data_IF_080694086127
#
_entry.id   IF_080694086127
#
_cell.length_a   1.000
_cell.length_b   1.000
_cell.length_c   1.000
_cell.angle_alpha   90.00
_cell.angle_beta   90.00
_cell.angle_gamma   90.00
#
_symmetry.space_group_name_H-M   'P 1'
#
loop_
_entity.id
_entity.type
_entity.pdbx_description
1 polymer ?
#
# COMPACT_ATOMS: atom_id res chain seq x y z
N UNK A 1 56.02 -27.04 -49.73
CA UNK A 1 54.91 -27.59 -48.94
C UNK A 1 54.24 -26.18 -48.27
N UNK A 2 53.38 -25.33 -48.56
CA UNK A 2 53.15 -24.23 -47.97
C UNK A 2 51.32 -24.37 -47.51
N UNK A 3 51.33 -24.65 -46.39
CA UNK A 3 50.08 -24.54 -45.22
C UNK A 3 49.36 -23.17 -45.38
N UNK A 4 47.95 -23.44 -46.25
CA UNK A 4 47.07 -22.13 -45.74
C UNK A 4 46.24 -22.16 -44.96
N UNK A 5 46.35 -21.43 -43.90
CA UNK A 5 45.76 -21.08 -42.10
C UNK A 5 44.21 -20.51 -43.19
N UNK A 6 43.16 -21.27 -43.01
CA UNK A 6 41.87 -20.34 -43.39
C UNK A 6 41.76 -20.15 -42.10
N UNK A 7 40.96 -18.60 -41.75
CA UNK A 7 40.95 -17.92 -40.59
C UNK A 7 39.47 -18.07 -41.13
N UNK A 8 38.91 -18.70 -40.01
CA UNK A 8 37.22 -18.47 -39.74
C UNK A 8 36.38 -17.27 -39.06
N UNK A 9 35.77 -16.10 -39.45
CA UNK A 9 35.87 -15.47 -38.88
C UNK A 9 33.99 -15.56 -38.30
N UNK A 10 34.20 -16.06 -37.02
CA UNK A 10 32.73 -15.92 -36.25
C UNK A 10 32.39 -14.63 -36.27
N UNK A 11 31.38 -14.45 -36.48
CA UNK A 11 30.37 -13.68 -36.52
C UNK A 11 29.77 -13.65 -35.88
N UNK A 12 29.79 -13.18 -34.63
CA UNK A 12 28.71 -13.83 -33.46
C UNK A 12 27.10 -12.41 -33.52
N UNK A 13 26.41 -12.90 -33.90
CA UNK A 13 25.24 -11.92 -34.31
C UNK A 13 24.34 -11.61 -32.52
N UNK A 14 24.46 -10.51 -31.80
CA UNK A 14 24.64 -10.08 -30.48
C UNK A 14 22.86 -9.92 -31.07
N UNK A 15 22.16 -10.66 -31.06
CA UNK A 15 20.74 -10.62 -31.41
C UNK A 15 20.18 -9.40 -29.60
N UNK A 16 20.18 -8.55 -29.66
CA UNK A 16 19.68 -7.57 -28.74
C UNK A 16 18.11 -7.56 -29.15
N UNK A 17 17.47 -8.28 -28.21
CA UNK A 17 16.14 -8.67 -28.07
C UNK A 17 15.86 -7.02 -27.32
N UNK A 18 15.10 -5.81 -27.68
CA UNK A 18 14.63 -4.81 -27.47
C UNK A 18 13.41 -5.59 -26.59
N UNK A 19 13.32 -5.89 -25.57
CA UNK A 19 11.98 -6.18 -24.60
C UNK A 19 11.28 -4.77 -24.61
N UNK A 20 10.57 -4.48 -25.39
CA UNK A 20 9.30 -3.60 -25.32
C UNK A 20 9.08 -3.12 -24.00
N UNK A 21 8.99 -3.23 -22.76
CA UNK A 21 8.70 -2.57 -21.82
C UNK A 21 7.24 -1.94 -22.26
N UNK A 22 6.09 -2.64 -22.28
CA UNK A 22 4.76 -2.13 -22.52
C UNK A 22 4.70 -1.54 -21.29
N UNK A 23 4.78 -0.59 -21.52
CA UNK A 23 4.09 0.41 -20.10
C UNK A 23 2.22 0.05 -20.30
N UNK A 24 2.37 -0.33 -18.78
CA UNK A 24 1.39 -0.89 -18.41
C UNK A 24 0.28 0.03 -18.21
N UNK A 25 -0.41 0.46 -18.42
CA UNK A 25 -1.33 1.78 -19.35
C UNK A 25 -2.53 0.97 -17.63
N UNK A 26 -2.47 1.96 -16.67
CA UNK A 26 -3.87 1.59 -15.50
C UNK A 26 -4.77 1.34 -16.25
N UNK A 27 -5.89 0.24 -16.28
CA UNK A 27 -6.83 0.28 -16.25
C UNK A 27 -7.77 1.10 -15.91
N UNK A 28 -8.69 1.79 -16.87
CA UNK A 28 -9.81 2.82 -16.31
C UNK A 28 -10.45 1.60 -15.66
N UNK A 29 -10.77 2.52 -14.29
CA UNK A 29 -12.08 1.36 -13.64
C UNK A 29 -12.81 2.83 -13.61
N UNK A 30 -14.18 2.59 -13.02
CA UNK A 30 -15.53 3.36 -12.52
C UNK A 30 -15.73 2.80 -11.17
N UNK A 31 -15.91 3.36 -10.19
CA UNK A 31 -16.24 3.16 -8.64
C UNK A 31 -17.64 3.55 -8.82
N UNK A 32 -18.33 2.49 -7.62
CA UNK A 32 -20.10 3.26 -7.16
C UNK A 32 -19.87 2.40 -5.72
N UNK A 33 -20.25 3.37 -4.56
CA UNK A 33 -20.10 2.80 -3.44
C UNK A 33 -19.11 1.57 -2.80
N UNK A 34 -17.98 1.77 -3.08
CA UNK A 34 -16.33 1.47 -2.84
C UNK A 34 -16.38 -0.04 -3.54
N UNK A 35 -17.26 -0.60 -4.87
CA UNK A 35 -17.26 -1.43 -5.98
C UNK A 35 -16.58 -1.17 -7.16
N UNK A 36 -15.56 -1.67 -7.43
CA UNK A 36 -14.88 -1.48 -8.97
C UNK A 36 -15.14 -2.34 -10.09
N UNK A 37 -15.93 -1.57 -10.60
CA UNK A 37 -16.24 -2.06 -12.05
C UNK A 37 -15.04 -1.73 -13.56
N UNK A 38 -15.41 -2.95 -14.65
CA UNK A 38 -14.64 -2.39 -15.70
C UNK A 38 -15.01 -1.83 -16.49
N UNK A 39 -16.52 -1.54 -16.77
CA UNK A 39 -17.47 -0.56 -17.47
C UNK A 39 -18.25 0.08 -16.81
N UNK A 40 -18.01 1.41 -17.44
CA UNK A 40 -18.97 2.43 -16.87
C UNK A 40 -20.74 1.90 -16.62
N UNK A 41 -20.89 0.56 -17.37
CA UNK A 41 -22.68 0.52 -17.31
C UNK A 41 -22.72 -0.51 -15.79
N UNK A 42 -21.27 -0.16 -14.89
CA UNK A 42 -21.41 -1.40 -13.90
C UNK A 42 -21.82 -2.62 -14.07
N UNK A 43 -21.79 -3.27 -14.91
CA UNK A 43 -21.94 -4.40 -15.33
C UNK A 43 -20.83 -6.13 -15.25
N UNK A 44 -19.21 -5.42 -14.93
CA UNK A 44 -18.54 -6.12 -15.18
C UNK A 44 -17.71 -5.70 -13.62
N UNK A 45 -17.77 -6.56 -12.83
CA UNK A 45 -16.84 -6.44 -11.62
C UNK A 45 -15.58 -6.54 -11.91
N UNK A 46 -14.68 -5.61 -11.57
CA UNK A 46 -13.22 -5.96 -11.66
C UNK A 46 -12.08 -6.80 -11.09
N UNK A 47 -11.41 -7.38 -11.29
CA UNK A 47 -10.58 -8.66 -10.41
C UNK A 47 -9.76 -8.41 -11.41
N UNK A 48 -8.41 -7.73 -10.31
CA UNK A 48 -6.56 -7.58 -10.69
C UNK A 48 -6.33 -6.90 -9.82
N UNK A 49 -4.74 -6.56 -10.11
CA UNK A 49 -3.79 -5.26 -9.48
C UNK A 49 -4.39 -4.22 -10.20
N UNK A 50 -4.24 -3.15 -9.27
CA UNK A 50 -4.79 -1.72 -9.75
C UNK A 50 -3.81 -1.47 -9.09
N UNK A 51 -3.20 0.12 -10.43
CA UNK A 51 -2.05 0.92 -10.09
C UNK A 51 -2.19 2.58 -10.61
N UNK A 52 -2.00 3.76 -9.54
CA UNK A 52 -2.22 5.00 -10.30
C UNK A 52 -0.77 5.15 -10.00
N UNK A 53 -0.51 6.71 -11.01
CA UNK A 53 0.78 6.74 -10.63
C UNK A 53 0.69 8.58 -10.92
N UNK A 54 1.99 9.46 -10.24
CA UNK A 54 1.90 10.74 -10.26
C UNK A 54 2.38 11.05 -11.85
N UNK A 55 2.45 12.06 -12.10
CA UNK A 55 2.72 13.06 -13.53
C UNK A 55 3.82 12.52 -13.64
N UNK A 56 4.84 12.58 -12.90
CA UNK A 56 5.88 12.27 -13.00
C UNK A 56 6.59 10.40 -13.13
N UNK A 57 5.43 10.22 -13.79
CA UNK A 57 5.33 8.52 -13.70
C UNK A 57 5.77 7.75 -12.05
N UNK A 58 6.07 8.26 -11.07
CA UNK A 58 6.61 7.57 -10.26
C UNK A 58 4.72 6.97 -9.41
N UNK A 59 4.95 5.47 -8.98
CA UNK A 59 3.80 4.98 -8.01
C UNK A 59 3.40 5.87 -6.97
N UNK A 60 1.93 6.12 -7.26
CA UNK A 60 1.04 6.71 -6.19
C UNK A 60 0.30 5.55 -5.46
N UNK A 61 0.23 4.46 -6.10
CA UNK A 61 -0.96 3.88 -4.99
C UNK A 61 -1.10 2.31 -5.94
N UNK A 62 -1.30 1.49 -4.85
CA UNK A 62 -1.41 0.05 -5.62
C UNK A 62 -2.39 -0.71 -4.66
N UNK A 63 -3.39 -1.52 -5.27
CA UNK A 63 -4.07 -2.20 -4.56
C UNK A 63 -4.42 -3.77 -5.71
N UNK A 64 -4.87 -4.71 -4.40
CA UNK A 64 -5.91 -5.91 -5.38
C UNK A 64 -6.99 -5.76 -5.15
N UNK A 65 -7.65 -5.97 -6.25
CA UNK A 65 -9.26 -5.88 -5.92
C UNK A 65 -9.62 -7.51 -6.91
N UNK A 66 -10.52 -7.78 -5.67
CA UNK A 66 -11.21 -9.28 -6.18
C UNK A 66 -12.99 -8.81 -6.47
N UNK A 67 -13.70 -9.15 -7.16
CA UNK A 67 -14.86 -9.25 -7.47
C UNK A 67 -15.30 -7.82 -6.86
N UNK A 68 -14.47 -7.06 -7.73
CA UNK A 68 -14.85 -5.15 -7.77
C UNK A 68 -14.57 -4.96 -5.86
N UNK A 69 -14.64 -5.63 -4.76
CA UNK A 69 -13.77 -5.68 -3.91
C UNK A 69 -12.25 -5.10 -3.58
N UNK A 70 -11.83 -4.53 -3.29
CA UNK A 70 -10.69 -4.39 -2.14
C UNK A 70 -10.23 -6.03 -1.66
N UNK A 71 -9.16 -6.13 -1.79
CA UNK A 71 -8.81 -7.65 -1.31
C UNK A 71 -7.08 -7.20 -0.84
N UNK A 72 -6.61 -7.72 0.74
CA UNK A 72 -4.92 -7.58 0.79
C UNK A 72 -4.61 -6.16 1.06
N UNK A 73 -3.54 -5.91 0.41
CA UNK A 73 -2.93 -5.05 0.85
C UNK A 73 -3.32 -3.53 -0.29
N UNK A 74 -3.34 -2.24 0.52
CA UNK A 74 -3.78 -1.35 -0.09
C UNK A 74 -2.35 -0.25 0.39
N UNK A 75 -1.57 0.22 -0.74
CA UNK A 75 -0.45 1.33 -0.40
C UNK A 75 -0.55 2.05 -0.80
N UNK A 76 -0.78 3.59 -0.24
CA UNK A 76 -0.54 5.02 -1.02
C UNK A 76 1.02 5.18 -0.60
N UNK A 77 1.95 5.67 -1.53
CA UNK A 77 2.87 6.29 -1.88
C UNK A 77 3.27 7.94 -2.17
N UNK A 78 3.75 8.31 -1.30
CA UNK A 78 4.83 9.41 -1.59
C UNK A 78 5.32 9.59 -3.20
N UNK A 79 5.20 11.10 -3.64
CA UNK A 79 6.23 11.35 -4.76
C UNK A 79 7.70 10.86 -4.54
N UNK A 80 8.43 10.67 -3.30
CA UNK A 80 9.99 10.13 -3.06
C UNK A 80 9.61 8.56 -3.11
N UNK A 81 8.55 7.94 -3.24
CA UNK A 81 8.41 6.63 -3.26
C UNK A 81 8.79 6.14 -2.21
N UNK A 82 8.39 6.43 -0.72
CA UNK A 82 8.11 5.99 0.66
C UNK A 82 6.62 6.12 0.75
N UNK A 83 6.41 4.25 1.03
CA UNK A 83 5.13 4.40 2.03
C UNK A 83 4.08 5.60 2.62
N UNK A 84 3.16 6.08 2.26
CA UNK A 84 2.29 7.26 2.75
C UNK A 84 1.52 6.50 4.14
N UNK A 85 0.74 5.50 3.25
CA UNK A 85 -0.15 4.47 4.14
C UNK A 85 -0.11 3.34 3.60
N UNK A 86 -0.49 2.34 4.35
CA UNK A 86 -0.39 0.66 4.35
C UNK A 86 -1.81 0.23 4.74
N UNK A 87 -2.53 0.04 3.91
CA UNK A 87 -3.64 -0.74 4.76
C UNK A 87 -4.18 -2.20 4.02
N UNK A 88 -4.89 -3.09 5.23
CA UNK A 88 -5.19 -3.99 4.71
C UNK A 88 -6.59 -4.82 4.96
N UNK A 89 -7.10 -5.20 3.65
CA UNK A 89 -8.38 -5.66 3.19
C UNK A 89 -8.87 -6.78 3.16
N UNK A 90 -10.09 -7.13 3.77
CA UNK A 90 -10.77 -8.54 3.52
C UNK A 90 -12.42 -8.15 3.00
N UNK A 91 -12.53 -8.68 1.70
CA UNK A 91 -13.86 -8.35 0.81
C UNK A 91 -14.29 -7.45 1.61
N UNK A 92 -13.68 -6.62 0.80
CA UNK A 92 -13.92 -4.52 0.75
C UNK A 92 -13.71 -3.89 2.27
N UNK A 93 -13.64 -4.64 3.05
CA UNK A 93 -13.19 -4.44 4.77
C UNK A 93 -12.21 -4.02 5.25
N UNK A 94 -11.90 -3.19 5.93
CA UNK A 94 -10.68 -3.38 6.34
C UNK A 94 -10.56 -4.38 7.38
N UNK A 95 -9.71 -4.93 7.54
CA UNK A 95 -9.02 -6.30 7.93
C UNK A 95 -7.47 -6.45 8.35
N UNK A 96 -7.31 -6.16 9.54
CA UNK A 96 -5.13 -6.26 10.04
C UNK A 96 -5.28 -4.35 9.89
N UNK A 97 -4.13 -4.67 9.93
CA UNK A 97 -2.98 -3.46 10.24
C UNK A 97 -3.31 -2.02 9.39
N UNK A 98 -3.08 -0.93 9.70
CA UNK A 98 -3.39 0.40 8.90
C UNK A 98 -2.13 1.26 9.73
N UNK A 99 -1.28 1.28 8.73
CA UNK A 99 -0.45 2.56 8.72
C UNK A 99 -0.15 3.66 8.56
N UNK A 100 0.20 4.45 9.25
CA UNK A 100 0.16 5.78 8.34
C UNK A 100 1.54 6.36 8.54
N UNK A 101 2.73 6.56 7.52
CA UNK A 101 3.74 7.65 7.81
C UNK A 101 4.36 8.81 7.05
N UNK A 102 5.14 9.77 7.36
CA UNK A 102 5.34 11.25 7.55
C UNK A 102 6.06 10.88 6.11
N UNK A 103 6.70 12.15 5.80
CA UNK A 103 7.54 12.31 4.05
C UNK A 103 8.60 11.35 4.64
N UNK A 104 9.23 11.32 5.19
CA UNK A 104 10.52 11.13 5.72
C UNK A 104 10.76 9.59 6.01
N UNK A 105 9.45 8.54 5.52
CA UNK A 105 9.13 7.70 6.29
C UNK A 105 8.91 7.07 8.09
N UNK A 106 8.76 8.13 8.80
CA UNK A 106 8.68 8.08 10.11
C UNK A 106 6.90 7.14 10.32
N UNK A 107 6.96 6.36 11.44
CA UNK A 107 5.29 6.19 11.95
C UNK A 107 5.01 6.84 12.28
N UNK A 108 4.05 7.32 12.17
CA UNK A 108 2.94 8.53 12.71
C UNK A 108 1.85 7.87 13.41
N UNK A 109 1.01 6.68 12.67
CA UNK A 109 0.02 6.33 12.94
C UNK A 109 -0.29 4.67 12.82
N UNK A 110 -0.60 3.87 13.96
CA UNK A 110 -1.05 2.04 13.98
C UNK A 110 -1.98 1.79 14.32
N UNK A 111 -3.01 1.76 13.74
CA UNK A 111 -3.97 0.76 14.26
C UNK A 111 -4.41 -0.77 13.73
N UNK A 112 -5.23 -0.90 14.69
CA UNK A 112 -5.77 -2.98 13.99
C UNK A 112 -7.53 -2.71 13.41
N UNK A 113 -7.77 -3.06 12.70
CA UNK A 113 -9.44 -3.45 12.24
C UNK A 113 -9.76 -4.82 12.03
N UNK A 114 -10.99 -5.25 12.42
CA UNK A 114 -11.33 -6.50 12.01
C UNK A 114 -12.97 -6.46 11.73
N UNK A 115 -12.87 -6.97 10.18
CA UNK A 115 -14.29 -6.79 9.50
C UNK A 115 -14.78 -5.18 9.58
N UNK A 116 -13.95 -4.69 9.07
CA UNK A 116 -14.22 -3.27 9.46
C UNK A 116 -14.64 -2.09 10.37
N UNK A 117 -14.55 -2.65 11.77
CA UNK A 117 -14.39 -2.04 12.87
C UNK A 117 -12.99 -2.41 13.47
N UNK A 118 -13.16 -1.39 14.47
CA UNK A 118 -11.60 -0.95 15.38
C UNK A 118 -11.42 -1.98 16.31
N UNK A 119 -10.07 -2.44 16.13
CA UNK A 119 -10.23 -4.00 16.45
C UNK A 119 -8.71 -3.59 17.43
N UNK A 120 -8.27 -4.34 18.34
CA UNK A 120 -6.67 -4.10 18.51
C UNK A 120 -6.22 -3.25 19.15
N UNK A 121 -4.70 -2.74 19.62
CA UNK A 121 -4.09 -1.26 20.07
C UNK A 121 -4.13 -0.28 18.75
N UNK A 122 -4.05 0.88 19.24
CA UNK A 122 -4.30 1.98 18.30
C UNK A 122 -3.11 2.74 18.71
N UNK A 123 -1.88 3.12 18.07
CA UNK A 123 -0.93 4.02 18.52
C UNK A 123 -1.16 5.27 17.79
N UNK A 124 -0.73 6.50 18.14
CA UNK A 124 -0.07 7.60 17.39
C UNK A 124 1.07 8.19 18.04
N UNK A 125 2.13 8.86 17.20
CA UNK A 125 3.38 9.55 17.23
C UNK A 125 3.47 10.43 17.00
N UNK A 126 4.14 11.85 17.41
CA UNK A 126 4.30 12.67 16.76
C UNK A 126 5.42 12.93 16.19
N UNK A 127 6.12 14.04 15.70
CA UNK A 127 7.08 14.57 14.50
C UNK A 127 8.34 14.00 15.06
N UNK A 128 8.78 13.76 16.15
CA UNK A 128 9.81 13.25 16.79
C UNK A 128 9.70 11.86 17.39
N UNK A 129 9.01 10.96 17.05
CA UNK A 129 8.55 9.72 17.16
C UNK A 129 8.12 9.16 18.74
N UNK A 130 8.09 10.48 19.19
CA UNK A 130 7.50 10.21 20.53
C UNK A 130 6.24 9.62 20.60
N UNK A 131 5.49 8.68 21.20
CA UNK A 131 4.22 7.92 21.38
C UNK A 131 3.36 8.79 22.27
N UNK A 132 2.45 9.40 21.58
CA UNK A 132 1.54 10.22 22.22
C UNK A 132 -0.17 9.68 22.83
N UNK A 133 -0.09 8.86 22.09
CA UNK A 133 -1.38 8.22 22.48
C UNK A 133 -1.96 6.21 22.01
N UNK A 134 -2.21 5.79 23.09
CA UNK A 134 -2.31 4.28 22.79
C UNK A 134 -3.58 3.78 23.72
N UNK A 135 -4.81 3.30 23.10
CA UNK A 135 -6.20 3.40 22.53
C UNK A 135 -6.38 1.85 22.05
N UNK A 136 -7.20 1.10 22.96
CA UNK A 136 -7.37 -0.20 22.99
C UNK A 136 -8.94 -0.86 22.20
N UNK A 137 -9.22 -1.36 21.31
CA UNK A 137 -10.48 -1.44 21.11
C UNK A 137 -10.82 -3.20 20.42
N UNK A 138 -12.16 -3.38 20.98
CA UNK A 138 -12.55 -4.42 20.55
C UNK A 138 -13.97 -4.51 19.82
N UNK A 139 -13.87 -4.94 18.94
CA UNK A 139 -15.30 -4.90 17.93
C UNK A 139 -16.24 -3.36 17.67
N UNK A 140 -15.28 -2.45 17.49
CA UNK A 140 -15.53 -0.97 17.71
C UNK A 140 -15.37 -0.44 19.27
N UNK A 141 -15.93 -1.06 19.76
CA UNK A 141 -15.67 -0.70 21.38
C UNK A 141 -14.57 -0.02 21.91
N UNK A 142 -14.38 0.92 23.07
CA UNK A 142 -13.03 1.26 23.46
C UNK A 142 -12.93 0.10 24.63
N UNK A 143 -11.75 -0.36 25.26
CA UNK A 143 -11.52 -1.25 25.76
C UNK A 143 -10.19 -0.76 26.69
N UNK A 144 -9.89 -1.44 27.84
CA UNK A 144 -8.77 -1.80 28.92
C UNK A 144 -8.65 -0.22 29.32
N UNK A 145 -7.17 0.10 29.18
CA UNK A 145 -6.97 1.69 29.75
C UNK A 145 -6.36 2.30 28.55
N UNK A 146 -6.95 3.17 28.34
CA UNK A 146 -5.77 4.21 27.31
C UNK A 146 -5.53 5.29 28.34
N UNK A 147 -4.21 5.79 27.30
CA UNK A 147 -3.02 6.69 27.64
C UNK A 147 -2.71 7.18 27.19
N UNK A 148 -2.29 8.78 27.62
CA UNK A 148 -1.91 9.91 26.70
C UNK A 148 -0.45 10.34 27.63
N UNK A 149 0.18 10.83 26.67
CA UNK A 149 1.86 11.16 27.11
C UNK A 149 2.14 12.38 26.35
N UNK A 150 2.90 13.73 26.77
CA UNK A 150 3.40 14.22 26.43
C UNK A 150 4.35 14.43 25.56
N UNK A 151 5.21 15.54 25.29
CA UNK A 151 6.03 15.61 24.31
C UNK A 151 7.50 14.94 24.25
N UNK A 152 7.76 14.90 25.87
CA UNK A 152 8.66 14.09 26.18
C UNK A 152 8.83 12.65 27.03
N UNK A 153 7.31 11.75 26.61
CA UNK A 153 7.23 11.07 26.82
C UNK A 153 6.64 10.14 28.29
N UNK A 154 6.43 11.43 28.90
CA UNK A 154 5.73 11.27 30.49
C UNK A 154 4.52 10.53 30.29
N UNK A 155 3.80 10.18 31.08
CA UNK A 155 2.19 9.75 30.75
C UNK A 155 1.53 10.73 31.73
N UNK A 156 0.83 11.34 30.75
CA UNK A 156 0.07 12.21 31.42
C UNK A 156 -1.57 12.21 32.07
N UNK A 157 -1.68 11.24 31.05
CA UNK A 157 -3.66 10.66 31.31
C UNK A 157 -4.13 9.25 31.23
N UNK A 158 -4.41 8.82 32.03
CA UNK A 158 -5.02 7.67 31.64
C UNK A 158 -6.18 7.55 32.07
N UNK A 159 -7.20 6.64 31.29
CA UNK A 159 -8.64 6.42 31.62
C UNK A 159 -9.02 4.94 30.95
N UNK A 160 -9.44 4.38 31.98
CA UNK A 160 -10.22 3.10 32.38
C UNK A 160 -11.25 3.03 31.28
N UNK A 161 -11.51 1.58 30.97
CA UNK A 161 -12.86 1.87 29.72
C UNK A 161 -13.20 0.06 29.98
#
# INVERSE_FOLDING_TARGET
>A
MKHKITLLSMLLLVVCTIQAQTSKKTPQLYQNEGIYYRDRAQNELYTGDYREYYDNNTLKLEMQIKNGLPEGTYIIYFENRKPQEIRSYREGKLHGLWRKYDISGQLISEAEYKNGKKHGTWRIWDELGTQRYEISYNEGNKIGIWRMWDEKGNLIDEKKY
#
